data_IF_389948792355
#
_entry.id   IF_389948792355
#
_cell.length_a   1.000
_cell.length_b   1.000
_cell.length_c   1.000
_cell.angle_alpha   90.00
_cell.angle_beta   90.00
_cell.angle_gamma   90.00
#
_symmetry.space_group_name_H-M   'P 1'
#
loop_
_entity.id
_entity.type
_entity.pdbx_description
1 polymer ?
#
# COMPACT_ATOMS: atom_id res chain seq x y z
N UNK A 1 -13.60 0.34 17.39
CA UNK A 1 -13.16 1.28 16.94
C UNK A 1 -13.67 1.83 15.01
N UNK A 2 -14.52 0.54 14.54
CA UNK A 2 -15.95 0.72 13.57
C UNK A 2 -16.92 2.04 13.81
N UNK A 3 -17.09 1.80 15.06
CA UNK A 3 -17.95 3.24 15.73
C UNK A 3 -17.34 4.11 16.18
N UNK A 4 -15.91 4.68 16.23
CA UNK A 4 -15.12 5.77 16.21
C UNK A 4 -15.48 6.54 14.41
N UNK A 5 -15.18 5.98 13.46
CA UNK A 5 -14.98 6.22 12.48
C UNK A 5 -16.50 6.73 11.92
N UNK A 6 -17.73 6.28 12.26
CA UNK A 6 -18.75 6.28 12.36
C UNK A 6 -19.59 7.89 12.69
N UNK A 7 -18.35 7.91 13.79
CA UNK A 7 -19.24 9.22 14.88
C UNK A 7 -18.94 10.52 14.39
N UNK A 8 -17.80 10.59 13.02
CA UNK A 8 -17.01 11.93 13.04
C UNK A 8 -17.29 11.47 11.09
N UNK A 9 -18.94 12.48 10.83
CA UNK A 9 -18.60 12.56 8.90
C UNK A 9 -17.77 12.45 8.26
N UNK A 10 -16.46 12.00 8.15
CA UNK A 10 -15.02 12.07 7.90
C UNK A 10 -14.58 11.62 6.58
N UNK A 11 -15.50 10.94 6.06
CA UNK A 11 -14.98 10.21 4.64
C UNK A 11 -13.90 11.15 3.72
N UNK A 12 -14.52 12.47 4.04
CA UNK A 12 -13.43 13.66 3.57
C UNK A 12 -11.71 13.32 3.23
N UNK A 13 -11.94 13.00 4.82
CA UNK A 13 -10.34 12.68 5.63
C UNK A 13 -9.64 11.44 4.89
N UNK A 14 -10.49 10.56 4.72
CA UNK A 14 -10.43 9.17 4.63
C UNK A 14 -8.90 9.04 2.94
N UNK A 15 -10.14 9.76 1.93
CA UNK A 15 -9.51 10.08 1.03
C UNK A 15 -8.16 10.53 0.62
N UNK A 16 -7.32 11.51 1.73
CA UNK A 16 -6.28 11.85 1.80
C UNK A 16 -4.94 10.83 2.16
N UNK A 17 -5.24 9.34 2.95
CA UNK A 17 -4.61 8.41 3.38
C UNK A 17 -4.30 7.60 2.20
N UNK A 18 -2.97 7.23 1.93
CA UNK A 18 -2.96 6.36 0.77
C UNK A 18 -2.49 4.72 1.32
N UNK A 19 -2.15 4.64 2.47
CA UNK A 19 -2.41 3.22 3.18
C UNK A 19 -3.05 3.22 4.50
N UNK A 20 -4.11 2.49 4.56
CA UNK A 20 -4.76 1.50 5.79
C UNK A 20 -4.59 0.62 5.91
N UNK A 21 -4.01 0.34 7.34
CA UNK A 21 -3.60 -0.97 8.03
C UNK A 21 -4.64 -1.28 9.01
N UNK A 22 -5.16 -2.52 9.16
CA UNK A 22 -5.80 -2.80 10.48
C UNK A 22 -4.83 -3.42 11.51
N UNK A 23 -4.96 -2.88 12.56
CA UNK A 23 -4.17 -4.00 13.64
C UNK A 23 -5.32 -4.00 14.61
N UNK A 24 -5.04 -5.96 14.86
CA UNK A 24 -5.43 -6.02 15.80
C UNK A 24 -5.07 -6.03 16.91
N UNK A 25 -6.38 -5.73 18.19
CA UNK A 25 -5.81 -5.32 19.69
C UNK A 25 -5.29 -6.46 20.10
N UNK A 26 -4.11 -6.83 21.24
CA UNK A 26 -3.99 -7.82 21.76
C UNK A 26 -4.79 -7.81 22.92
N UNK A 27 -5.21 -9.62 23.17
CA UNK A 27 -5.46 -10.05 24.27
C UNK A 27 -4.94 -9.45 25.43
N UNK A 28 -5.94 -9.84 26.62
CA UNK A 28 -5.01 -9.49 27.90
C UNK A 28 -3.73 -10.88 28.25
N UNK A 29 -4.25 -12.35 27.51
CA UNK A 29 -2.97 -13.14 27.85
C UNK A 29 -2.29 -13.10 27.16
N UNK A 30 -2.17 -12.67 25.47
CA UNK A 30 -0.95 -12.06 24.95
C UNK A 30 -0.02 -11.02 25.54
N UNK A 31 -1.11 -9.96 26.14
CA UNK A 31 -0.08 -8.61 26.88
C UNK A 31 0.49 -9.08 28.25
N UNK A 32 0.27 -10.26 28.69
CA UNK A 32 0.99 -10.76 29.85
C UNK A 32 1.84 -12.41 29.44
N UNK A 33 1.93 -12.32 28.38
CA UNK A 33 3.05 -13.34 27.55
C UNK A 33 2.32 -14.78 28.29
N UNK A 34 1.00 -14.98 28.37
CA UNK A 34 0.58 -16.12 29.19
C UNK A 34 -0.05 -17.21 27.60
N UNK A 35 0.31 -16.38 26.75
CA UNK A 35 0.10 -17.71 25.34
C UNK A 35 0.65 -18.73 24.99
N UNK A 36 0.50 -20.01 25.66
CA UNK A 36 1.22 -21.16 26.16
C UNK A 36 1.08 -21.80 24.65
N UNK A 37 0.31 -21.39 23.37
CA UNK A 37 -0.15 -22.24 22.66
C UNK A 37 0.60 -21.34 21.28
N UNK A 38 1.48 -20.54 21.23
CA UNK A 38 2.15 -19.62 19.77
C UNK A 38 3.44 -20.89 19.77
N UNK A 39 3.45 -21.33 18.91
CA UNK A 39 5.16 -21.59 18.85
C UNK A 39 5.76 -20.92 18.41
N UNK A 40 7.13 -20.40 18.52
CA UNK A 40 7.98 -19.90 18.23
C UNK A 40 7.61 -18.71 17.21
N UNK A 41 7.51 -17.58 17.91
CA UNK A 41 7.04 -16.56 16.57
C UNK A 41 8.16 -16.37 15.58
N UNK A 42 7.95 -16.10 14.52
CA UNK A 42 9.11 -16.46 13.35
C UNK A 42 9.99 -15.10 13.80
N UNK A 43 11.01 -15.46 13.57
CA UNK A 43 12.77 -14.59 14.00
C UNK A 43 11.57 -12.76 13.52
N UNK A 44 12.07 -12.02 14.35
CA UNK A 44 11.33 -10.80 14.00
C UNK A 44 12.74 -9.98 13.07
N UNK A 45 12.39 -9.60 12.00
CA UNK A 45 13.26 -8.60 11.22
C UNK A 45 13.66 -7.95 12.39
N UNK A 46 14.72 -7.59 11.97
CA UNK A 46 15.80 -6.64 12.74
C UNK A 46 15.41 -5.28 12.14
N UNK A 47 15.12 -3.95 12.90
CA UNK A 47 15.33 -2.45 12.31
C UNK A 47 16.35 -2.22 11.52
N UNK A 48 17.49 -2.68 11.48
CA UNK A 48 18.88 -2.81 10.59
C UNK A 48 18.73 -3.35 9.45
N UNK A 49 17.71 -4.30 8.95
CA UNK A 49 17.09 -5.34 7.87
C UNK A 49 16.16 -4.23 6.60
N UNK A 50 15.43 -3.87 7.90
CA UNK A 50 14.27 -3.28 7.62
C UNK A 50 14.83 -1.39 7.14
N UNK A 51 15.51 -1.02 7.79
CA UNK A 51 16.55 0.03 7.71
C UNK A 51 16.82 0.11 5.97
N UNK A 52 18.24 -1.10 5.84
CA UNK A 52 18.75 -1.04 4.85
C UNK A 52 17.27 -1.66 3.28
N UNK A 53 16.60 -2.37 3.31
CA UNK A 53 15.54 -2.58 2.58
C UNK A 53 15.28 -1.06 1.92
N UNK A 54 14.57 -0.10 2.82
CA UNK A 54 14.15 0.71 2.89
C UNK A 54 15.22 1.89 1.84
N UNK A 55 16.15 1.78 2.78
CA UNK A 55 17.86 2.47 1.66
C UNK A 55 17.24 2.30 0.60
N UNK A 56 17.57 1.19 -0.16
CA UNK A 56 17.53 0.73 -1.59
C UNK A 56 16.93 1.17 -2.28
N UNK A 57 15.29 0.83 -1.61
CA UNK A 57 14.39 1.23 -2.35
C UNK A 57 14.17 2.86 -2.62
N UNK A 58 14.44 3.68 -1.35
CA UNK A 58 15.08 5.23 -1.40
C UNK A 58 15.91 5.29 -2.64
N UNK A 59 16.96 4.67 -2.80
CA UNK A 59 18.44 5.14 -3.84
C UNK A 59 17.79 4.93 -5.54
N UNK A 60 16.53 3.78 -5.28
CA UNK A 60 16.38 3.49 -6.81
C UNK A 60 15.29 4.89 -7.24
N UNK A 61 14.51 5.08 -6.16
CA UNK A 61 13.38 6.37 -6.90
C UNK A 61 14.25 7.78 -6.70
N UNK A 62 15.42 8.14 -5.76
CA UNK A 62 16.39 9.30 -6.28
C UNK A 62 17.35 8.81 -7.25
N UNK A 63 17.27 7.93 -7.83
CA UNK A 63 17.96 7.68 -9.52
C UNK A 63 16.70 7.79 -10.25
N UNK A 64 16.09 7.21 -10.10
CA UNK A 64 14.61 7.29 -11.06
C UNK A 64 14.14 9.02 -11.21
N UNK A 65 14.47 9.69 -10.38
CA UNK A 65 14.02 11.04 -10.23
C UNK A 65 14.96 12.15 -10.39
N UNK A 66 16.23 12.00 -10.74
CA UNK A 66 17.33 12.45 -11.20
C UNK A 66 16.67 13.88 -11.96
N UNK A 67 16.69 15.20 -11.73
CA UNK A 67 16.48 15.98 -12.38
C UNK A 67 14.79 16.40 -12.67
N UNK A 68 14.25 15.59 -12.20
CA UNK A 68 12.64 15.62 -11.92
C UNK A 68 11.71 16.58 -10.68
N UNK A 69 12.80 17.04 -10.18
CA UNK A 69 12.22 18.01 -8.71
C UNK A 69 11.60 17.14 -7.64
N UNK A 70 11.69 15.64 -7.82
CA UNK A 70 10.76 14.75 -7.04
C UNK A 70 11.96 13.89 -6.32
N UNK A 71 11.60 13.38 -4.87
CA UNK A 71 12.55 12.02 -4.24
C UNK A 71 11.71 10.98 -4.11
N UNK A 72 10.30 10.82 -4.41
CA UNK A 72 9.37 9.61 -4.21
C UNK A 72 8.18 9.82 -4.78
N UNK A 73 7.88 8.32 -4.87
CA UNK A 73 6.92 7.92 -6.16
C UNK A 73 5.30 8.46 -5.53
N UNK A 74 5.46 8.82 -4.23
CA UNK A 74 4.34 9.63 -3.82
C UNK A 74 3.88 10.62 -4.55
N UNK A 75 5.24 11.43 -4.70
CA UNK A 75 5.08 12.99 -5.34
C UNK A 75 4.73 13.09 -6.76
N UNK A 76 4.93 11.71 -7.47
CA UNK A 76 4.38 11.47 -8.53
C UNK A 76 3.07 12.25 -9.07
N UNK A 77 3.21 12.94 -10.30
CA UNK A 77 2.17 13.71 -11.23
C UNK A 77 1.29 12.25 -11.89
N UNK A 78 0.64 13.20 -12.88
CA UNK A 78 0.00 12.17 -13.94
C UNK A 78 0.89 11.85 -15.07
N UNK A 79 1.89 12.71 -15.37
CA UNK A 79 2.38 12.56 -16.43
C UNK A 79 3.56 11.31 -16.36
N UNK A 80 4.39 11.42 -14.55
CA UNK A 80 4.89 10.73 -13.87
C UNK A 80 4.74 9.24 -13.67
N UNK A 81 3.31 9.20 -13.17
CA UNK A 81 3.01 7.88 -13.08
C UNK A 81 2.72 7.28 -14.44
N UNK A 82 2.50 7.83 -15.77
CA UNK A 82 2.03 6.91 -16.98
C UNK A 82 3.69 6.67 -17.23
N UNK A 83 4.55 7.17 -17.09
CA UNK A 83 5.97 7.21 -17.42
C UNK A 83 6.89 6.00 -16.96
N UNK A 84 6.39 5.54 -15.26
CA UNK A 84 7.36 5.04 -13.86
C UNK A 84 6.58 3.82 -13.75
N UNK A 85 5.14 3.78 -14.06
CA UNK A 85 4.12 3.22 -13.80
C UNK A 85 3.76 1.84 -14.94
N UNK A 86 4.57 1.55 -15.64
CA UNK A 86 3.93 1.13 -16.91
C UNK A 86 3.21 -0.34 -16.54
N UNK A 87 2.25 -0.67 -16.86
CA UNK A 87 1.54 -2.24 -16.64
C UNK A 87 1.67 -3.15 -18.14
N UNK A 88 2.21 -4.18 -17.82
CA UNK A 88 2.04 -5.26 -18.56
C UNK A 88 0.37 -5.93 -18.81
N UNK A 89 -0.06 -6.38 -20.11
CA UNK A 89 -1.41 -6.55 -20.55
C UNK A 89 -1.92 -7.67 -18.96
N UNK A 90 -1.39 -8.28 -18.58
CA UNK A 90 -1.62 -8.98 -17.40
C UNK A 90 -1.86 -7.80 -16.25
N UNK A 91 -0.88 -7.24 -15.58
CA UNK A 91 -1.37 -6.01 -15.03
C UNK A 91 -2.41 -5.09 -14.98
N UNK A 92 -2.93 -4.85 -16.29
CA UNK A 92 -4.01 -4.44 -16.83
C UNK A 92 -5.30 -4.70 -16.46
N UNK A 93 -5.65 -6.14 -16.85
CA UNK A 93 -6.40 -7.10 -16.19
C UNK A 93 -6.74 -7.19 -15.22
N UNK A 94 -5.61 -7.35 -14.45
CA UNK A 94 -5.50 -7.38 -12.66
C UNK A 94 -6.27 -6.18 -11.97
N UNK A 95 -5.73 -5.09 -12.58
CA UNK A 95 -6.19 -3.34 -11.84
C UNK A 95 -7.65 -3.52 -12.25
N UNK A 96 -8.02 -3.70 -13.77
CA UNK A 96 -9.11 -3.61 -14.06
C UNK A 96 -10.09 -4.69 -12.80
N UNK A 97 -9.82 -5.31 -12.93
CA UNK A 97 -10.84 -6.50 -12.21
C UNK A 97 -10.64 -5.85 -10.49
N UNK A 98 -9.87 -5.24 -9.88
CA UNK A 98 -9.47 -4.76 -8.61
C UNK A 98 -10.64 -3.52 -8.58
N UNK A 99 -10.69 -2.82 -9.80
CA UNK A 99 -10.92 -1.51 -9.49
C UNK A 99 -12.86 -1.74 -9.78
N UNK A 100 -13.06 -2.49 -10.40
CA UNK A 100 -14.42 -3.11 -10.74
C UNK A 100 -15.09 -3.53 -9.07
N UNK A 101 -14.28 -5.06 -8.86
CA UNK A 101 -14.82 -5.35 -7.73
C UNK A 101 -14.92 -4.53 -6.58
N UNK A 102 -14.23 -3.65 -6.50
CA UNK A 102 -13.69 -2.57 -5.20
C UNK A 102 -14.53 -1.76 -5.41
N UNK A 103 -15.44 -1.22 -6.32
CA UNK A 103 -15.91 0.24 -7.03
C UNK A 103 -15.25 1.36 -6.65
N UNK A 104 -13.99 1.60 -7.03
CA UNK A 104 -12.91 2.60 -6.54
C UNK A 104 -12.89 3.65 -7.67
N UNK A 105 -12.24 4.76 -6.98
CA UNK A 105 -12.69 6.19 -7.66
C UNK A 105 -11.32 6.08 -8.89
N UNK A 106 -10.97 7.09 -9.58
CA UNK A 106 -9.39 7.05 -10.57
C UNK A 106 -8.93 7.69 -9.45
N UNK A 107 -9.00 8.41 -8.20
CA UNK A 107 -7.69 8.80 -7.15
C UNK A 107 -7.25 7.38 -6.33
N UNK A 108 -7.91 6.87 -6.54
CA UNK A 108 -7.59 4.86 -5.81
C UNK A 108 -6.79 4.55 -6.88
N UNK A 109 -7.20 4.43 -8.33
CA UNK A 109 -6.54 4.46 -9.03
C UNK A 109 -4.88 4.82 -9.39
N UNK A 110 -5.25 6.04 -9.16
CA UNK A 110 -3.18 6.39 -8.87
C UNK A 110 -2.71 6.16 -7.96
N UNK A 111 -3.12 5.64 -6.82
CA UNK A 111 -3.11 5.47 -5.41
C UNK A 111 -2.22 4.10 -5.66
N UNK A 112 -3.16 3.42 -5.93
CA UNK A 112 -3.00 1.93 -6.28
C UNK A 112 -1.24 2.05 -7.02
N UNK A 113 -0.92 2.68 -7.68
CA UNK A 113 -0.20 2.72 -8.85
C UNK A 113 1.22 2.87 -8.23
N UNK A 114 0.65 4.28 -7.45
CA UNK A 114 2.26 4.42 -6.57
C UNK A 114 2.48 4.05 -5.54
N UNK A 115 1.76 3.28 -4.81
CA UNK A 115 1.99 2.11 -3.56
C UNK A 115 2.84 0.72 -4.45
N UNK A 116 1.95 0.32 -5.38
CA UNK A 116 2.67 -0.86 -6.07
C UNK A 116 3.92 -0.80 -6.52
N UNK A 117 4.27 0.29 -7.05
CA UNK A 117 5.81 1.12 -7.58
C UNK A 117 6.44 0.85 -6.78
N UNK A 118 6.69 1.48 -5.29
CA UNK A 118 7.14 1.29 -3.94
C UNK A 118 7.36 0.05 -3.91
N UNK A 119 6.07 -1.03 -3.93
CA UNK A 119 6.39 -2.08 -3.27
C UNK A 119 7.52 -3.33 -4.36
N UNK A 120 6.86 -2.70 -5.90
CA UNK A 120 8.41 -3.17 -6.49
C UNK A 120 10.02 -2.58 -6.35
N UNK A 121 9.65 -1.50 -5.88
CA UNK A 121 10.81 -0.89 -5.26
C UNK A 121 11.88 -1.64 -4.06
N UNK A 122 10.89 -2.01 -3.19
CA UNK A 122 11.03 -2.67 -2.39
C UNK A 122 11.79 -3.90 -2.46
N UNK A 123 11.41 -4.60 -3.32
CA UNK A 123 11.65 -5.87 -3.82
C UNK A 123 12.80 -5.67 -4.82
N UNK A 124 13.31 -4.78 -5.00
CA UNK A 124 14.10 -4.46 -6.22
C UNK A 124 13.96 -4.99 -7.28
N UNK A 125 12.68 -5.02 -7.85
CA UNK A 125 12.45 -5.21 -9.43
C UNK A 125 12.03 -4.00 -10.57
N UNK A 126 12.26 -4.50 -11.30
CA UNK A 126 11.89 -3.49 -12.46
C UNK A 126 10.26 -2.61 -12.59
N UNK A 127 9.79 -4.00 -12.74
CA UNK A 127 8.71 -3.92 -13.27
C UNK A 127 7.63 -3.84 -12.58
N UNK A 128 6.41 -3.31 -12.27
CA UNK A 128 5.10 -3.72 -11.35
C UNK A 128 3.90 -5.20 -12.26
N UNK A 129 4.05 -6.29 -11.10
CA UNK A 129 3.39 -7.60 -11.27
C UNK A 129 1.93 -7.69 -10.56
N UNK A 130 1.16 -8.34 -11.34
CA UNK A 130 0.01 -8.77 -10.27
C UNK A 130 -0.18 -8.36 -8.96
N UNK A 131 1.23 -9.22 -8.39
CA UNK A 131 1.08 -9.56 -6.67
C UNK A 131 0.65 -7.76 -6.03
N UNK A 132 1.87 -6.70 -6.89
CA UNK A 132 2.03 -5.69 -6.33
C UNK A 132 0.94 -5.06 -6.19
N UNK A 133 0.17 -4.84 -7.38
CA UNK A 133 -1.46 -4.09 -7.30
C UNK A 133 -2.11 -4.93 -6.49
N UNK A 134 -2.24 -5.96 -6.29
CA UNK A 134 -3.09 -6.87 -5.34
C UNK A 134 -2.93 -6.53 -3.89
N UNK A 135 -1.43 -6.20 -3.75
CA UNK A 135 -1.19 -5.70 -1.86
C UNK A 135 -1.16 -4.26 -2.18
N UNK A 136 -1.13 -3.51 -2.99
CA UNK A 136 -1.61 -2.15 -2.71
C UNK A 136 -2.94 -2.05 -2.53
N UNK A 137 -3.72 -2.94 -3.94
CA UNK A 137 -5.32 -2.74 -3.53
C UNK A 137 -5.79 -2.91 -2.01
N UNK A 138 -5.07 -3.86 -1.56
CA UNK A 138 -5.12 -4.06 0.52
C UNK A 138 -5.11 -3.76 1.32
N UNK A 139 -4.02 -2.52 0.79
CA UNK A 139 -4.33 -1.32 1.70
C UNK A 139 -5.23 -0.02 1.68
N UNK A 140 -6.33 -0.50 0.43
CA UNK A 140 -7.44 0.65 0.78
C UNK A 140 -8.42 -0.13 0.57
N UNK A 141 -8.27 -0.62 1.82
CA UNK A 141 -10.04 -1.60 2.23
C UNK A 141 -11.52 -0.92 2.56
N UNK A 142 -10.95 0.53 3.09
CA UNK A 142 -12.27 1.47 3.68
C UNK A 142 -12.21 2.01 2.25
N UNK A 143 -12.41 1.98 1.65
CA UNK A 143 -12.31 2.81 -0.35
C UNK A 143 -13.51 2.01 -0.52
N UNK A 144 -13.45 0.77 -0.81
CA UNK A 144 -15.09 -0.02 -0.93
C UNK A 144 -16.29 0.34 -0.71
N UNK A 145 -16.45 0.77 -1.54
CA UNK A 145 -17.95 1.22 -2.01
C UNK A 145 -18.53 0.64 -1.32
N UNK A 146 -19.61 1.08 -0.26
CA UNK A 146 -20.55 -0.31 0.29
C UNK A 146 -21.99 -0.31 -0.56
N UNK A 147 -22.27 -1.16 -1.01
CA UNK A 147 -24.07 -1.49 -1.97
C UNK A 147 -24.63 -0.42 -1.64
N UNK A 148 -24.93 0.23 -0.89
CA UNK A 148 -25.88 0.82 0.25
C UNK A 148 -25.84 2.38 0.13
N UNK A 149 -24.75 3.21 -0.49
CA UNK A 149 -24.63 4.56 -0.58
C UNK A 149 -25.53 5.07 -1.67
#
# INVERSE_FOLDING_TARGET
MYKVIKKYRTYKYLICIDLQIFCKSLSAAELLGRTGQGGPLPPEESSAEIARRVARARAVQTARFAGEGIFANAQMNARQIERWCKLSEECRQTLEKILDRMGLSARAYTRILKVARTIADLENVPDIRPAHLLEAAGFRFLDRRRPFD
#
